data_IF_096017274899
#
_entry.id   IF_096017274899
#
_cell.length_a   1.000
_cell.length_b   1.000
_cell.length_c   1.000
_cell.angle_alpha   90.00
_cell.angle_beta   90.00
_cell.angle_gamma   90.00
#
_symmetry.space_group_name_H-M   'P 1'
#
loop_
_entity.id
_entity.type
_entity.pdbx_description
1 polymer ?
#
# COMPACT_ATOMS: atom_id res chain seq x y z
N UNK A 1 -4.11 -13.78 -0.86
CA UNK A 1 -4.29 -12.33 -0.59
C UNK A 1 -5.31 -12.51 0.57
N UNK A 2 -5.49 -12.07 1.97
CA UNK A 2 -6.53 -12.36 2.89
C UNK A 2 -7.48 -11.71 3.12
N UNK A 3 -7.90 -10.95 2.27
CA UNK A 3 -9.10 -10.54 1.71
C UNK A 3 -10.35 -11.62 1.45
N UNK A 4 -11.54 -11.73 1.70
CA UNK A 4 -12.46 -12.46 1.26
C UNK A 4 -12.87 -11.39 -0.04
N UNK A 5 -12.87 -12.55 -1.41
CA UNK A 5 -13.44 -12.01 -3.03
C UNK A 5 -15.27 -11.34 -2.37
N UNK A 6 -15.37 -10.38 -3.22
CA UNK A 6 -16.84 -10.20 -2.99
C UNK A 6 -17.38 -10.23 -4.34
N UNK A 7 -18.67 -10.86 -4.28
CA UNK A 7 -19.21 -11.03 -5.64
C UNK A 7 -20.57 -10.45 -5.79
N UNK A 8 -21.09 -9.79 -6.77
CA UNK A 8 -22.17 -9.26 -7.03
C UNK A 8 -22.25 -9.34 -8.59
N UNK A 9 -23.99 -8.44 -8.54
CA UNK A 9 -24.59 -8.81 -9.97
C UNK A 9 -24.45 -7.16 -10.36
N UNK A 10 -24.23 -7.02 -11.74
CA UNK A 10 -24.03 -5.43 -11.74
C UNK A 10 -24.29 -5.23 -12.95
N UNK A 11 -24.84 -3.93 -13.72
CA UNK A 11 -24.93 -3.74 -14.77
C UNK A 11 -23.88 -2.72 -15.51
N UNK A 12 -22.43 -2.91 -16.48
CA UNK A 12 -21.60 -2.14 -15.96
C UNK A 12 -21.42 -2.04 -18.09
N UNK A 13 -21.58 -0.50 -18.31
CA UNK A 13 -21.98 -0.96 -19.72
C UNK A 13 -23.07 -1.44 -20.49
N UNK A 14 -24.08 -0.52 -20.17
CA UNK A 14 -25.01 -1.15 -20.17
C UNK A 14 -25.53 -2.79 -20.22
N UNK A 15 -24.21 -3.51 -19.77
CA UNK A 15 -24.72 -5.17 -20.11
C UNK A 15 -24.60 -5.58 -18.27
N UNK A 16 -25.43 -6.81 -18.13
CA UNK A 16 -25.21 -7.49 -16.66
C UNK A 16 -24.18 -8.27 -16.98
N UNK A 17 -23.61 -8.16 -15.71
CA UNK A 17 -22.00 -8.58 -15.22
C UNK A 17 -22.13 -9.79 -14.16
N UNK A 18 -22.06 -10.58 -13.95
CA UNK A 18 -21.44 -11.49 -12.78
C UNK A 18 -20.04 -11.41 -12.46
N UNK A 19 -19.36 -10.67 -11.23
CA UNK A 19 -18.55 -9.46 -10.78
C UNK A 19 -17.76 -10.46 -9.37
N UNK A 20 -16.04 -10.85 -9.42
CA UNK A 20 -15.84 -10.90 -8.43
C UNK A 20 -14.64 -9.53 -8.40
N UNK A 21 -15.13 -8.68 -7.12
CA UNK A 21 -14.05 -8.08 -6.94
C UNK A 21 -13.25 -7.86 -5.60
N UNK A 22 -11.53 -7.88 -6.21
CA UNK A 22 -10.49 -8.97 -4.96
C UNK A 22 -9.82 -7.69 -4.58
N UNK A 23 -10.00 -7.11 -3.50
CA UNK A 23 -9.34 -6.37 -2.85
C UNK A 23 -8.20 -6.97 -2.15
N UNK A 24 -6.39 -6.12 -2.42
CA UNK A 24 -5.30 -6.35 -2.54
C UNK A 24 -4.65 -5.92 -1.34
N UNK A 25 -3.18 -6.42 -0.31
CA UNK A 25 -2.59 -5.68 0.40
C UNK A 25 -1.73 -4.46 -0.72
N UNK A 26 -2.07 -4.44 -1.51
CA UNK A 26 -0.87 -3.42 -2.43
C UNK A 26 -1.96 -2.29 -2.61
N UNK A 27 -3.53 -2.50 -1.95
CA UNK A 27 -4.25 -1.27 -2.38
C UNK A 27 -4.35 -1.16 -3.47
N UNK A 28 -4.72 -2.06 -4.61
CA UNK A 28 -5.23 -2.37 -6.28
C UNK A 28 -6.81 -2.93 -5.74
N UNK A 29 -7.82 -3.07 -6.57
CA UNK A 29 -9.26 -3.82 -6.38
C UNK A 29 -8.79 -4.44 -8.25
N UNK A 30 -8.76 -5.94 -8.19
CA UNK A 30 -8.76 -6.90 -9.46
C UNK A 30 -10.52 -7.05 -9.78
N UNK A 31 -11.07 -6.42 -10.73
CA UNK A 31 -12.20 -7.21 -10.72
C UNK A 31 -12.66 -8.12 -12.19
N UNK A 32 -12.87 -9.09 -12.00
CA UNK A 32 -13.17 -10.38 -13.15
C UNK A 32 -14.70 -10.27 -12.97
N UNK A 33 -15.02 -10.92 -14.39
CA UNK A 33 -16.20 -11.86 -14.79
C UNK A 33 -16.18 -13.18 -14.26
N UNK A 34 -16.92 -13.48 -12.91
CA UNK A 34 -17.02 -14.73 -12.36
C UNK A 34 -17.41 -16.15 -12.45
N UNK A 35 -17.60 -15.55 -13.95
CA UNK A 35 -18.11 -16.86 -14.73
C UNK A 35 -17.48 -17.44 -15.79
N UNK A 36 -16.37 -16.44 -16.86
CA UNK A 36 -15.80 -16.45 -17.77
C UNK A 36 -14.05 -16.60 -17.09
N UNK A 37 -13.45 -15.11 -16.02
CA UNK A 37 -12.28 -15.49 -15.52
C UNK A 37 -12.11 -14.09 -16.00
N UNK A 38 -12.34 -13.32 -16.86
CA UNK A 38 -11.57 -12.39 -17.60
C UNK A 38 -11.60 -11.07 -17.19
N UNK A 39 -11.00 -10.16 -16.84
CA UNK A 39 -10.72 -8.98 -16.04
C UNK A 39 -11.81 -8.13 -16.54
N UNK A 40 -12.90 -7.60 -15.98
CA UNK A 40 -13.42 -6.26 -16.53
C UNK A 40 -13.10 -4.95 -16.81
N UNK A 41 -11.91 -4.66 -16.74
CA UNK A 41 -11.01 -3.80 -16.64
C UNK A 41 -9.53 -4.16 -17.32
N UNK A 42 -8.64 -3.95 -18.49
CA UNK A 42 -7.51 -4.40 -18.83
C UNK A 42 -6.67 -4.66 -17.43
N UNK A 43 -5.63 -5.69 -17.40
CA UNK A 43 -4.99 -5.50 -16.53
C UNK A 43 -3.43 -5.71 -17.24
N UNK A 44 -2.55 -4.34 -17.06
CA UNK A 44 -1.40 -4.40 -17.58
C UNK A 44 -0.56 -5.09 -17.24
N UNK A 45 0.93 -5.60 -17.70
CA UNK A 45 1.80 -6.25 -17.22
C UNK A 45 2.55 -5.07 -17.60
N UNK A 46 3.56 -4.10 -16.04
CA UNK A 46 4.32 -3.05 -16.29
C UNK A 46 5.49 -3.82 -15.69
N UNK A 47 6.59 -3.16 -16.41
CA UNK A 47 8.22 -3.43 -16.06
C UNK A 47 8.25 -2.85 -14.27
N UNK A 48 9.12 -3.53 -13.10
CA UNK A 48 8.91 -3.07 -12.18
C UNK A 48 10.67 -3.53 -11.52
N UNK A 49 11.43 -2.49 -10.74
CA UNK A 49 12.29 -2.58 -10.17
C UNK A 49 12.80 -4.53 -9.74
N UNK A 50 13.92 -4.25 -10.29
CA UNK A 50 14.76 -5.21 -9.93
C UNK A 50 15.40 -5.08 -8.61
N UNK A 51 15.61 -6.71 -8.14
CA UNK A 51 16.17 -7.09 -7.07
C UNK A 51 17.97 -6.70 -7.28
N UNK A 52 18.87 -6.37 -6.46
CA UNK A 52 20.35 -6.20 -6.68
C UNK A 52 20.99 -7.06 -5.61
N UNK A 53 19.81 -7.62 -4.69
CA UNK A 53 20.02 -8.45 -3.44
C UNK A 53 20.96 -9.59 -4.24
N UNK A 54 22.08 -10.01 -4.14
CA UNK A 54 23.12 -11.27 -4.15
C UNK A 54 22.27 -13.28 -4.13
N UNK A 55 21.80 -13.29 -5.38
CA UNK A 55 21.05 -14.77 -5.29
C UNK A 55 19.57 -14.52 -5.20
N UNK A 56 19.00 -13.36 -5.39
CA UNK A 56 17.35 -13.34 -5.03
C UNK A 56 17.67 -13.10 -6.29
N UNK A 57 15.87 -13.30 -6.96
CA UNK A 57 15.31 -12.72 -7.92
C UNK A 57 14.05 -12.27 -7.76
N UNK A 58 13.91 -11.58 -8.84
CA UNK A 58 12.06 -10.36 -8.95
C UNK A 58 11.99 -11.13 -10.25
N UNK A 59 10.33 -11.15 -10.62
CA UNK A 59 9.78 -10.89 -11.89
C UNK A 59 10.13 -9.42 -12.59
N UNK A 60 10.63 -9.41 -13.85
CA UNK A 60 10.49 -8.40 -14.10
C UNK A 60 9.16 -7.43 -14.36
N UNK A 61 7.83 -8.11 -14.43
CA UNK A 61 6.82 -7.19 -14.38
C UNK A 61 5.83 -7.81 -13.44
N UNK A 62 4.92 -6.78 -13.26
CA UNK A 62 3.97 -7.11 -12.11
C UNK A 62 2.25 -6.44 -13.16
N UNK A 63 1.89 -7.25 -12.76
CA UNK A 63 0.35 -6.53 -13.29
C UNK A 63 -0.04 -5.53 -12.15
N UNK A 64 -1.10 -4.71 -12.75
CA UNK A 64 -1.30 -3.61 -12.83
C UNK A 64 -3.31 -3.26 -13.41
N UNK A 65 -3.99 -3.09 -12.49
CA UNK A 65 -5.49 -3.04 -13.08
C UNK A 65 -4.98 -1.30 -13.58
N UNK A 66 -5.94 -1.54 -14.64
CA UNK A 66 -6.28 -0.02 -15.61
C UNK A 66 -6.97 0.83 -14.53
N UNK A 67 -8.33 0.24 -13.99
CA UNK A 67 -9.68 0.66 -13.28
C UNK A 67 -9.72 -0.64 -11.82
N UNK A 68 -10.19 -0.53 -11.16
CA UNK A 68 -10.07 1.11 -10.38
C UNK A 68 -8.94 1.65 -9.87
N UNK A 69 -8.52 3.02 -9.83
CA UNK A 69 -7.48 3.37 -9.34
C UNK A 69 -7.49 2.94 -7.65
N UNK A 70 -5.89 2.66 -7.22
CA UNK A 70 -5.65 2.68 -6.05
C UNK A 70 -6.14 2.79 -5.32
N UNK A 71 -7.12 2.62 -4.00
CA UNK A 71 -7.21 3.16 -3.06
C UNK A 71 -6.75 3.59 -1.83
N UNK A 72 -5.46 3.20 -1.96
CA UNK A 72 -4.47 3.85 -1.02
C UNK A 72 -3.07 4.00 -1.47
N UNK A 73 -2.03 4.85 -0.85
CA UNK A 73 -0.80 5.43 -1.52
C UNK A 73 0.39 3.90 -1.99
N UNK A 74 0.57 3.98 -3.08
CA UNK A 74 1.63 3.07 -3.17
C UNK A 74 3.13 3.79 -3.60
N UNK A 75 4.26 2.79 -3.73
CA UNK A 75 5.33 3.57 -3.55
C UNK A 75 5.40 4.30 -2.06
N UNK A 76 6.61 4.75 -2.22
CA UNK A 76 7.38 5.50 -0.71
C UNK A 76 8.32 6.78 -1.73
N UNK A 77 8.37 8.21 -1.60
CA UNK A 77 8.88 8.92 -2.35
C UNK A 77 9.09 10.38 -0.84
N UNK A 78 10.06 11.37 -1.25
CA UNK A 78 9.95 12.39 -0.75
C UNK A 78 8.67 13.02 -0.14
N UNK A 79 8.08 13.15 -0.53
CA UNK A 79 6.42 13.88 -1.49
C UNK A 79 5.71 13.00 0.35
N UNK A 80 5.66 11.74 0.19
CA UNK A 80 5.19 11.01 1.47
C UNK A 80 5.82 11.04 3.06
N UNK A 81 6.60 12.26 3.21
CA UNK A 81 7.11 12.25 4.28
C UNK A 81 6.53 13.44 5.27
N UNK A 82 6.32 13.35 6.56
CA UNK A 82 5.42 14.02 7.44
C UNK A 82 6.37 15.98 7.39
N UNK A 83 5.47 16.59 7.29
CA UNK A 83 6.01 17.77 6.99
C UNK A 83 5.23 18.78 8.08
N UNK A 84 4.27 18.14 9.44
CA UNK A 84 3.71 18.85 10.06
C UNK A 84 4.56 20.38 10.09
N UNK A 85 5.98 20.45 10.62
CA UNK A 85 6.46 21.77 10.84
C UNK A 85 7.55 21.00 10.16
N UNK A 86 8.67 22.50 9.47
CA UNK A 86 10.04 22.49 8.94
C UNK A 86 11.24 21.24 9.66
N UNK A 87 11.08 21.43 10.74
CA UNK A 87 11.91 20.25 11.60
C UNK A 87 11.39 19.09 11.73
N UNK A 88 10.07 18.82 11.97
CA UNK A 88 9.90 17.62 11.72
C UNK A 88 9.79 17.02 10.22
N UNK A 89 9.99 17.76 9.43
CA UNK A 89 10.15 17.17 7.72
C UNK A 89 11.37 17.05 7.39
N UNK A 90 12.32 18.20 7.99
CA UNK A 90 14.46 17.47 8.41
C UNK A 90 14.13 16.89 9.02
N UNK A 91 13.97 16.06 10.12
CA UNK A 91 14.09 14.99 10.74
C UNK A 91 13.61 13.81 9.90
N UNK A 92 12.44 14.04 9.33
CA UNK A 92 11.56 12.88 8.33
C UNK A 92 12.38 12.36 7.34
N UNK A 93 13.14 13.79 6.72
CA UNK A 93 14.30 13.19 5.65
C UNK A 93 15.80 12.70 6.07
N UNK A 94 16.18 13.38 7.18
CA UNK A 94 17.51 12.71 7.66
C UNK A 94 17.01 11.03 7.98
N UNK A 95 15.63 10.79 8.63
CA UNK A 95 15.34 9.12 8.82
C UNK A 95 15.54 8.57 7.45
N UNK A 96 14.43 9.30 6.89
CA UNK A 96 14.25 8.60 5.06
C UNK A 96 16.37 8.23 4.26
N UNK A 97 16.57 8.97 4.44
CA UNK A 97 18.48 9.35 4.04
C UNK A 97 18.80 7.78 4.25
N UNK A 98 18.22 7.21 5.36
CA UNK A 98 18.93 5.51 5.76
C UNK A 98 18.16 5.05 5.15
N UNK A 99 17.68 4.87 4.17
CA UNK A 99 16.77 3.84 3.66
C UNK A 99 16.81 3.97 2.13
N UNK A 100 16.61 3.02 1.22
CA UNK A 100 15.94 3.05 -0.60
C UNK A 100 14.29 3.48 -0.52
N UNK A 101 13.97 4.44 -1.54
CA UNK A 101 12.11 4.50 -1.44
C UNK A 101 12.41 4.26 -3.66
N UNK A 102 11.26 3.94 -3.23
CA UNK A 102 11.08 3.60 -4.64
C UNK A 102 9.08 3.12 -4.94
N UNK A 103 9.11 3.24 -6.10
CA UNK A 103 7.82 2.76 -6.50
C UNK A 103 6.88 1.58 -5.95
N UNK A 104 5.83 1.21 -6.24
CA UNK A 104 5.54 -0.06 -5.82
C UNK A 104 5.74 -0.82 -6.07
N UNK A 105 6.00 -2.23 -5.76
CA UNK A 105 7.12 -3.47 -6.29
C UNK A 105 8.32 -3.49 -5.85
N UNK A 106 8.90 -2.31 -5.95
CA UNK A 106 10.52 -2.12 -5.15
C UNK A 106 10.59 -3.07 -4.43
N UNK A 107 11.75 -4.05 -4.79
CA UNK A 107 12.28 -5.04 -3.78
C UNK A 107 12.81 -4.55 -2.84
N UNK A 108 12.99 -5.73 -1.49
CA UNK A 108 13.36 -4.95 -0.52
C UNK A 108 15.07 -5.31 -0.55
N UNK A 109 16.14 -4.21 -0.23
CA UNK A 109 17.39 -4.34 0.06
C UNK A 109 17.90 -5.29 1.35
N UNK A 110 19.29 -5.34 1.31
CA UNK A 110 20.04 -6.08 2.44
C UNK A 110 20.01 -4.82 3.42
N UNK A 111 19.60 -5.23 4.42
CA UNK A 111 19.53 -4.54 5.98
C UNK A 111 21.02 -3.67 6.39
N UNK A 112 22.09 -4.43 5.35
CA UNK A 112 23.84 -3.93 5.76
C UNK A 112 23.72 -3.42 4.05
N UNK A 113 23.66 -2.99 3.23
CA UNK A 113 23.72 -2.78 1.84
C UNK A 113 24.84 -2.13 1.37
N UNK A 114 25.71 -2.55 0.45
CA UNK A 114 26.97 -1.57 0.31
C UNK A 114 27.35 -0.21 -0.01
N UNK A 115 25.62 0.28 -0.41
CA UNK A 115 25.77 1.46 -0.85
C UNK A 115 25.52 2.56 0.42
N UNK A 116 25.50 1.78 1.79
CA UNK A 116 25.15 2.43 3.33
C UNK A 116 23.41 2.52 3.27
N UNK A 117 22.67 1.91 2.48
CA UNK A 117 21.30 1.77 2.92
C UNK A 117 20.52 0.13 3.80
N UNK A 118 20.13 0.94 4.72
CA UNK A 118 19.68 -0.26 5.27
C UNK A 118 18.04 -0.52 5.93
N UNK A 119 17.83 -1.19 4.09
CA UNK A 119 16.54 -2.20 3.82
C UNK A 119 15.66 -0.56 2.64
N UNK A 120 14.42 -0.95 2.46
CA UNK A 120 13.75 0.04 2.04
C UNK A 120 12.47 0.70 2.99
N UNK A 121 12.14 1.89 2.63
CA UNK A 121 10.43 2.25 2.82
C UNK A 121 9.48 2.10 2.24
N UNK A 122 8.87 0.89 2.49
CA UNK A 122 7.31 0.40 1.50
C UNK A 122 6.24 0.63 1.92
N UNK A 123 5.64 0.96 0.92
CA UNK A 123 4.06 1.69 0.94
C UNK A 123 3.17 0.86 0.20
N UNK A 124 2.30 0.71 -0.09
CA UNK A 124 1.44 0.09 1.50
C UNK A 124 2.82 -1.04 2.42
N UNK A 125 2.38 -1.31 3.82
CA UNK A 125 3.23 -2.24 4.44
C UNK A 125 3.22 -3.33 4.07
N UNK A 126 3.80 -4.12 4.58
CA UNK A 126 3.61 -5.91 4.57
C UNK A 126 2.91 -6.59 5.47
N UNK A 127 1.60 -5.66 5.93
CA UNK A 127 0.71 -6.24 6.25
C UNK A 127 -0.61 -5.49 4.98
N UNK A 128 -0.41 -4.65 4.26
CA UNK A 128 -1.27 -3.84 3.08
C UNK A 128 -1.79 -2.42 3.41
N UNK A 129 -2.12 -2.16 2.61
CA UNK A 129 -3.41 -0.93 2.89
C UNK A 129 -4.79 -1.76 3.52
N UNK A 130 -4.74 -2.61 2.97
CA UNK A 130 -6.43 -3.16 3.29
C UNK A 130 -5.57 -5.24 3.49
N UNK A 131 -6.30 -5.37 4.56
CA UNK A 131 -5.98 -6.95 4.81
C UNK A 131 -7.08 -7.73 5.46
N UNK A 132 -7.34 -8.48 6.37
CA UNK A 132 -8.79 -9.26 6.57
C UNK A 132 -10.36 -8.32 6.54
N UNK A 133 -10.23 -7.38 6.59
CA UNK A 133 -10.91 -6.37 7.30
C UNK A 133 -12.02 -6.42 5.66
N UNK A 134 -11.31 -6.51 4.57
CA UNK A 134 -11.94 -6.15 2.64
C UNK A 134 -12.82 -5.02 2.95
N UNK A 135 -14.17 -5.33 2.27
CA UNK A 135 -15.05 -4.10 1.96
C UNK A 135 -16.06 -4.72 2.33
N UNK A 136 -16.96 -3.31 1.82
CA UNK A 136 -18.38 -4.22 2.12
C UNK A 136 -19.29 -3.89 0.59
N UNK A 137 -20.20 -4.09 0.01
CA UNK A 137 -20.56 -3.99 -1.05
C UNK A 137 -22.30 -3.23 -0.81
N UNK A 138 -22.36 -2.57 -1.28
CA UNK A 138 -23.82 -1.73 -1.50
C UNK A 138 -24.53 -2.32 -3.06
N UNK A 139 -25.55 -3.19 -3.10
CA UNK A 139 -25.61 -4.05 -4.37
C UNK A 139 -26.66 -3.25 -5.02
N UNK A 140 -27.22 -1.84 -4.45
CA UNK A 140 -28.79 -1.30 -5.18
C UNK A 140 -27.40 -0.54 -5.74
N UNK A 141 -26.38 0.51 -5.30
CA UNK A 141 -25.64 1.66 -5.97
C UNK A 141 -23.73 0.95 -6.64
N UNK A 142 -24.01 -0.52 -6.66
CA UNK A 142 -22.41 -0.93 -6.98
C UNK A 142 -21.30 0.01 -5.78
N UNK A 143 -21.53 0.46 -5.23
CA UNK A 143 -20.21 1.12 -4.24
C UNK A 143 -19.76 -0.14 -3.03
N UNK A 144 -18.37 -0.02 -3.70
CA UNK A 144 -17.87 -0.88 -2.96
C UNK A 144 -16.51 0.10 -1.66
N UNK A 145 -17.34 -0.32 -0.23
CA UNK A 145 -16.48 0.74 0.39
C UNK A 145 -15.44 -0.12 0.98
N UNK A 146 -14.26 0.52 0.65
CA UNK A 146 -12.80 0.04 1.40
C UNK A 146 -12.17 0.57 2.54
N UNK A 147 -12.22 0.02 4.20
CA UNK A 147 -11.05 0.89 4.77
C UNK A 147 -10.02 0.48 4.25
N UNK A 148 -8.68 1.48 4.56
CA UNK A 148 -7.21 1.37 4.26
C UNK A 148 -6.60 2.33 5.17
N UNK A 149 -5.17 1.72 5.33
CA UNK A 149 -4.23 2.32 6.49
C UNK A 149 -3.22 2.35 6.17
N UNK A 150 -2.48 3.94 5.81
CA UNK A 150 -1.39 4.54 5.41
C UNK A 150 -0.39 4.14 6.10
N UNK A 151 0.81 3.17 6.42
CA UNK A 151 1.56 3.09 7.23
C UNK A 151 2.79 3.00 6.45
N UNK A 152 3.94 3.14 6.79
CA UNK A 152 5.60 3.01 5.95
C UNK A 152 5.97 2.11 7.14
N UNK A 153 6.74 0.99 6.21
CA UNK A 153 7.60 -0.07 7.02
C UNK A 153 8.57 0.19 6.40
N UNK A 154 10.04 -0.28 7.19
CA UNK A 154 11.31 -0.85 6.30
C UNK A 154 11.21 -2.31 6.67
N UNK A 155 11.18 -2.60 4.89
CA UNK A 155 11.94 -3.69 4.15
C UNK A 155 13.35 -3.79 4.18
N UNK A 156 13.87 -5.35 4.76
CA UNK A 156 15.27 -5.55 4.97
C UNK A 156 15.07 -6.48 4.67
N UNK A 157 16.48 -7.62 4.00
CA UNK A 157 16.91 -8.15 3.91
C UNK A 157 17.95 -8.68 4.92
N UNK A 158 18.32 -10.04 5.95
CA UNK A 158 19.27 -10.33 6.66
C UNK A 158 19.52 -11.55 6.33
N UNK A 159 20.38 -12.00 6.50
CA UNK A 159 21.23 -13.53 6.74
C UNK A 159 20.14 -14.42 7.54
N UNK A 160 19.73 -15.35 7.02
CA UNK A 160 19.23 -16.70 7.71
C UNK A 160 20.22 -17.47 8.43
N UNK A 161 20.86 -17.64 8.37
CA UNK A 161 22.01 -17.73 9.67
C UNK A 161 21.49 -19.36 10.18
N UNK A 162 21.35 -19.09 11.23
CA UNK A 162 21.30 -20.55 12.12
C UNK A 162 19.62 -20.58 12.12
N UNK A 163 19.08 -19.48 11.88
CA UNK A 163 17.13 -19.38 11.95
C UNK A 163 16.52 -19.75 11.21
N UNK A 164 17.20 -19.99 9.74
CA UNK A 164 16.60 -20.47 8.56
C UNK A 164 17.28 -21.13 7.21
N UNK A 165 17.12 -21.84 6.94
CA UNK A 165 17.40 -22.83 5.65
C UNK A 165 17.72 -21.99 4.40
N UNK A 166 17.05 -20.75 4.94
CA UNK A 166 17.03 -19.19 3.53
C UNK A 166 18.39 -18.71 3.47
N UNK A 167 19.07 -17.99 2.90
CA UNK A 167 20.01 -17.29 2.64
C UNK A 167 19.40 -15.87 3.19
N UNK A 168 18.09 -15.94 3.09
CA UNK A 168 17.67 -14.61 3.34
C UNK A 168 16.72 -14.59 4.22
N UNK A 169 16.50 -14.16 5.26
CA UNK A 169 15.13 -13.34 5.65
C UNK A 169 14.74 -12.25 6.20
N UNK A 170 13.61 -12.14 6.48
CA UNK A 170 12.99 -10.39 6.34
C UNK A 170 13.73 -9.79 7.52
N UNK A 171 13.86 -8.60 7.70
CA UNK A 171 14.81 -8.19 8.74
C UNK A 171 13.98 -6.58 8.52
N UNK A 172 14.08 -5.63 9.55
CA UNK A 172 13.50 -3.95 9.37
C UNK A 172 12.56 -4.02 10.35
N UNK A 173 12.23 -2.63 10.17
CA UNK A 173 11.04 -2.76 10.95
C UNK A 173 10.03 -1.75 11.47
N UNK A 174 9.56 -0.68 12.04
CA UNK A 174 8.81 0.48 12.06
C UNK A 174 9.55 2.01 11.64
N UNK A 175 9.33 2.63 10.52
CA UNK A 175 10.17 4.34 10.29
C UNK A 175 9.44 5.45 11.33
N UNK A 176 10.12 5.78 12.03
CA UNK A 176 9.20 6.77 13.01
C UNK A 176 10.56 8.34 12.98
N UNK A 177 9.67 9.31 12.87
CA UNK A 177 10.67 10.30 13.42
C UNK A 177 10.95 11.08 14.54
N UNK A 178 9.91 10.49 15.33
CA UNK A 178 10.08 10.42 16.81
C UNK A 178 9.10 9.22 17.69
N UNK A 179 9.45 8.98 18.80
CA UNK A 179 7.93 7.85 19.91
C UNK A 179 7.09 8.04 19.36
N UNK A 180 6.09 6.95 18.31
CA UNK A 180 4.67 7.11 18.25
C UNK A 180 4.47 8.41 16.91
N UNK A 181 5.76 8.46 16.44
CA UNK A 181 5.49 9.63 15.13
C UNK A 181 5.79 8.98 13.66
N UNK A 182 4.65 8.39 12.99
CA UNK A 182 5.22 7.88 11.97
C UNK A 182 5.79 8.97 10.78
N UNK A 183 6.78 8.19 10.28
CA UNK A 183 7.50 9.10 8.76
C UNK A 183 6.82 9.23 7.61
N UNK A 184 5.43 8.95 7.81
CA UNK A 184 4.28 9.09 6.77
C UNK A 184 3.66 9.96 7.16
N UNK A 185 3.33 10.96 6.15
CA UNK A 185 2.15 12.24 6.37
C UNK A 185 0.79 11.76 6.37
N UNK A 186 -0.54 11.99 6.93
CA UNK A 186 -1.49 11.79 6.76
C UNK A 186 -2.41 12.01 5.61
N UNK A 187 -3.26 11.37 5.23
CA UNK A 187 -4.30 10.83 6.18
C UNK A 187 -3.78 9.30 6.58
N UNK A 188 -3.66 9.04 7.96
CA UNK A 188 -3.29 7.78 8.34
C UNK A 188 -4.48 6.60 7.83
N UNK A 189 -5.91 6.57 7.75
CA UNK A 189 -6.73 6.07 7.51
C UNK A 189 -7.75 6.64 6.83
N UNK A 190 -8.28 5.47 5.90
CA UNK A 190 -9.21 6.44 4.85
C UNK A 190 -10.32 5.34 4.49
N UNK A 191 -11.73 5.85 4.12
CA UNK A 191 -12.26 4.86 3.08
C UNK A 191 -12.33 5.39 2.06
N UNK A 192 -12.25 4.97 1.10
CA UNK A 192 -12.32 4.68 -0.11
C UNK A 192 -14.02 4.13 -0.96
N UNK A 193 -14.91 5.11 -1.15
CA UNK A 193 -15.65 4.43 -2.10
C UNK A 193 -15.52 3.91 -3.69
N UNK A 194 -15.53 2.78 -4.04
CA UNK A 194 -15.88 2.24 -5.72
C UNK A 194 -16.74 2.19 -5.99
N UNK A 195 -17.26 2.82 -7.21
CA UNK A 195 -18.44 2.48 -8.12
C UNK A 195 -17.92 1.84 -9.04
N UNK A 196 -18.03 0.13 -8.84
CA UNK A 196 -18.03 -1.14 -9.79
C UNK A 196 -18.68 -0.86 -11.04
N UNK A 197 -19.53 -0.26 -10.80
CA UNK A 197 -20.39 0.29 -12.92
C UNK A 197 -19.87 0.55 -13.33
N UNK A 198 -18.77 1.79 -13.00
CA UNK A 198 -17.22 2.72 -13.54
C UNK A 198 -16.20 2.38 -13.80
N UNK A 199 -15.68 1.57 -12.68
CA UNK A 199 -14.40 1.57 -12.14
C UNK A 199 -13.79 2.87 -11.72
N UNK A 200 -14.70 3.99 -11.38
CA UNK A 200 -13.83 5.33 -10.82
C UNK A 200 -14.32 4.65 -9.28
N UNK A 201 -13.65 6.25 -8.47
CA UNK A 201 -13.91 6.36 -7.32
C UNK A 201 -14.75 7.57 -7.23
N UNK A 202 -15.85 7.18 -6.22
CA UNK A 202 -16.97 7.69 -6.09
C UNK A 202 -16.81 8.51 -5.28
N UNK A 203 -16.06 8.71 -4.12
CA UNK A 203 -15.44 9.54 -2.66
C UNK A 203 -14.17 8.59 -2.35
N UNK A 204 -13.49 9.45 -1.33
CA UNK A 204 -12.16 9.27 -0.65
C UNK A 204 -12.36 9.91 0.25
N UNK A 205 -12.71 9.68 1.44
CA UNK A 205 -12.94 10.43 2.97
C UNK A 205 -11.26 9.76 4.16
N UNK A 206 -10.85 11.07 4.57
CA UNK A 206 -9.83 10.72 6.05
C UNK A 206 -10.82 9.98 6.69
N UNK A 207 -10.16 8.48 7.69
CA UNK A 207 -10.85 8.20 8.80
C UNK A 207 -10.31 7.96 9.80
N UNK A 208 -10.66 8.36 11.09
CA UNK A 208 -10.29 8.24 12.44
C UNK A 208 -8.99 9.70 12.72
N UNK A 209 -9.59 9.42 14.11
CA UNK A 209 -8.71 10.75 14.78
C UNK A 209 -7.18 10.90 14.68
N UNK A 210 -6.49 11.94 15.18
CA UNK A 210 -5.28 12.58 15.25
C UNK A 210 -4.68 11.45 16.53
N UNK A 211 -3.78 10.66 16.34
CA UNK A 211 -2.87 10.11 17.43
C UNK A 211 -2.89 10.78 18.48
N UNK A 212 -3.22 10.20 19.51
CA UNK A 212 -3.16 10.91 21.10
C UNK A 212 -1.83 11.84 21.49
N UNK A 213 -0.78 10.38 20.96
CA UNK A 213 0.72 11.36 21.16
C UNK A 213 0.76 12.43 20.11
N UNK A 214 0.51 12.71 18.59
CA UNK A 214 0.52 13.62 17.84
C UNK A 214 -0.03 14.83 18.77
N UNK A 215 -1.27 14.69 19.15
CA UNK A 215 -2.01 15.97 19.41
C UNK A 215 -1.25 16.06 20.96
N UNK A 216 -0.75 15.85 21.83
CA UNK A 216 -0.30 16.41 22.80
C UNK A 216 1.38 16.42 22.86
N UNK A 217 1.92 16.10 21.58
CA UNK A 217 3.56 16.88 21.24
C UNK A 217 2.94 18.03 20.47
N UNK A 218 1.80 18.60 20.45
CA UNK A 218 1.61 19.80 19.76
C UNK A 218 2.03 20.07 18.51
N UNK A 219 1.75 18.75 17.91
CA UNK A 219 2.82 18.46 16.17
C UNK A 219 1.29 18.79 15.33
N UNK A 220 0.96 19.89 15.33
CA UNK A 220 0.04 20.03 14.00
C UNK A 220 -1.32 19.68 14.38
N UNK A 221 -2.74 20.40 14.81
CA UNK A 221 -3.81 19.32 13.86
C UNK A 221 -3.88 19.35 12.82
N UNK A 222 -3.96 17.55 11.95
CA UNK A 222 -4.18 17.19 11.40
C UNK A 222 -5.48 18.25 11.16
N UNK A 223 -5.47 18.83 9.85
CA UNK A 223 -7.10 19.52 9.50
C UNK A 223 -7.56 18.42 8.57
N UNK A 224 -8.62 17.77 8.70
CA UNK A 224 -9.53 16.82 7.85
C UNK A 224 -10.15 17.91 6.95
#
# INVERSE_FOLDING_TARGET
>A
NPSAPILADLVIDGVERKIVALITKQGFVFVFDRITGEPIWPIEERPVPQTDTPGEWTSPTQPFPTKPAPFDRQGFSEDDLIDFTPEIRARAAEVASQYRMGPIYAPPSLANHPDGTRGMLSLPTSTGGSNWEGGALDPETGHLYIGSYTRATVLALVEGGNRSDMDYIRGGGGAQVAPGVSIVKPPWGRITAIDLTTGEHAWMIANGDTRPRIAQAQIGRAHV
#
